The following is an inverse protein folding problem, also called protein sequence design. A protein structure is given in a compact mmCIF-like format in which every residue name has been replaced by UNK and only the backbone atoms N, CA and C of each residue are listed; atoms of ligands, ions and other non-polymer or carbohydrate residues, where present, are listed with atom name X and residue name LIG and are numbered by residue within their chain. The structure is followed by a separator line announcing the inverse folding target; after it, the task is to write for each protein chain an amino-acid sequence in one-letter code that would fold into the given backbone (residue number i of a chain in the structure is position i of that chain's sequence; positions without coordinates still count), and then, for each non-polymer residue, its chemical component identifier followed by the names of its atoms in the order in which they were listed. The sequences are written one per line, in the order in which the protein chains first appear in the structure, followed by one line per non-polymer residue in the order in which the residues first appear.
data_IF_578329273328
#
_entry.id   IF_578329273328
#
_cell.length_a   1.000
_cell.length_b   1.000
_cell.length_c   1.000
_cell.angle_alpha   90.00
_cell.angle_beta   90.00
_cell.angle_gamma   90.00
#
_symmetry.space_group_name_H-M   'P 1'
#
loop_
_entity.id
_entity.type
_entity.pdbx_description
1 polymer ?
#
# COMPACT_ATOMS: atom_id res chain seq x y z
N UNK A 1 -7.76 -7.69 5.93
CA UNK A 1 -7.75 -6.93 4.74
C UNK A 1 -7.50 -8.10 3.20
N UNK A 2 -6.16 -8.16 3.04
CA UNK A 2 -5.23 -9.22 2.07
C UNK A 2 -5.77 -10.65 1.94
N UNK A 3 -6.27 -11.38 2.94
CA UNK A 3 -6.76 -12.58 2.70
C UNK A 3 -8.56 -12.78 2.34
N UNK A 4 -8.83 -11.16 3.08
CA UNK A 4 -10.53 -11.16 2.20
C UNK A 4 -10.68 -11.01 0.99
N UNK A 5 -9.91 -9.99 0.44
CA UNK A 5 -9.45 -9.34 -0.91
C UNK A 5 -9.18 -10.76 -2.02
N UNK A 6 -8.28 -11.32 -1.42
CA UNK A 6 -7.99 -12.80 -2.13
C UNK A 6 -9.31 -13.99 -2.04
N UNK A 7 -9.77 -14.35 -0.90
CA UNK A 7 -11.53 -14.90 -1.09
C UNK A 7 -12.14 -14.15 -1.43
N UNK A 8 -12.31 -12.76 -1.61
CA UNK A 8 -13.35 -12.09 -3.09
C UNK A 8 -12.76 -12.41 -4.05
N UNK A 9 -11.62 -12.61 -4.58
CA UNK A 9 -10.81 -13.01 -6.08
C UNK A 9 -11.31 -14.41 -6.27
N UNK A 10 -11.64 -15.45 -5.34
CA UNK A 10 -12.04 -16.75 -5.76
C UNK A 10 -13.85 -16.67 -6.37
N UNK A 11 -14.73 -15.14 -5.87
CA UNK A 11 -16.24 -15.10 -6.19
C UNK A 11 -16.12 -14.28 -7.19
N UNK A 12 -15.46 -13.26 -7.75
CA UNK A 12 -15.61 -11.34 -8.12
C UNK A 12 -14.37 -11.59 -9.29
N UNK A 13 -14.37 -11.61 -10.21
CA UNK A 13 -13.52 -10.64 -11.05
C UNK A 13 -12.79 -9.65 -10.09
N UNK A 14 -11.12 -9.15 -10.78
CA UNK A 14 -10.34 -8.68 -10.07
C UNK A 14 -10.89 -6.88 -10.28
N UNK A 15 -11.61 -6.52 -11.37
CA UNK A 15 -12.06 -5.54 -11.40
C UNK A 15 -13.42 -5.03 -10.80
N UNK A 16 -13.88 -6.64 -10.27
CA UNK A 16 -15.43 -6.70 -9.60
C UNK A 16 -14.69 -5.62 -8.00
N UNK A 17 -13.43 -6.47 -7.40
CA UNK A 17 -13.17 -6.26 -6.07
C UNK A 17 -12.60 -4.89 -5.86
N UNK A 18 -11.92 -4.23 -6.82
CA UNK A 18 -11.39 -2.81 -7.22
C UNK A 18 -12.79 -1.90 -7.55
N UNK A 19 -13.27 -2.23 -7.78
CA UNK A 19 -14.84 -1.19 -7.71
C UNK A 19 -15.38 -1.53 -6.82
N UNK A 20 -15.52 -2.39 -6.10
CA UNK A 20 -15.91 -2.64 -4.45
C UNK A 20 -15.64 -1.89 -3.60
N UNK A 21 -14.33 -2.04 -3.15
CA UNK A 21 -13.30 -1.75 -2.00
C UNK A 21 -13.27 0.13 -2.66
N UNK A 22 -13.24 1.13 -3.75
CA UNK A 22 -13.11 2.16 -4.39
C UNK A 22 -14.63 2.87 -4.11
N UNK A 23 -15.67 2.13 -4.24
CA UNK A 23 -16.95 2.31 -4.43
C UNK A 23 -17.66 2.69 -2.76
N UNK A 24 -17.21 1.47 -2.05
CA UNK A 24 -17.51 1.78 -0.72
C UNK A 24 -16.60 2.85 -0.28
N UNK A 25 -15.12 3.23 -0.27
CA UNK A 25 -14.39 4.27 0.09
C UNK A 25 -15.15 5.41 -0.41
N UNK A 26 -15.51 5.74 -1.26
CA UNK A 26 -16.44 6.99 -2.24
C UNK A 26 -17.25 7.30 -1.55
N UNK A 27 -18.43 6.29 -1.19
CA UNK A 27 -19.52 6.80 -0.27
C UNK A 27 -19.33 6.88 1.22
N UNK A 28 -18.19 6.42 1.47
CA UNK A 28 -18.02 6.91 3.00
C UNK A 28 -17.27 8.33 2.64
N UNK A 29 -16.34 8.92 2.05
CA UNK A 29 -16.01 10.24 2.16
C UNK A 29 -17.18 11.04 1.82
N UNK A 30 -18.35 11.05 1.09
CA UNK A 30 -18.93 11.76 0.64
C UNK A 30 -19.76 11.77 1.71
N UNK A 31 -20.32 10.91 2.56
CA UNK A 31 -20.87 11.20 3.49
C UNK A 31 -20.35 12.16 4.70
N UNK A 32 -19.06 11.49 4.63
CA UNK A 32 -18.23 12.10 5.95
C UNK A 32 -17.78 13.91 5.61
N UNK A 33 -17.73 13.87 4.10
CA UNK A 33 -17.87 15.73 3.70
C UNK A 33 -19.12 16.39 4.11
N UNK A 34 -20.06 15.22 3.51
CA UNK A 34 -22.07 15.97 4.04
C UNK A 34 -22.36 15.79 5.30
N UNK A 35 -21.44 15.32 6.13
CA UNK A 35 -21.93 15.46 7.62
C UNK A 35 -20.90 16.77 8.23
N UNK A 36 -19.86 16.82 7.82
CA UNK A 36 -19.17 17.90 8.29
C UNK A 36 -19.22 19.25 7.60
N UNK A 37 -19.66 19.34 6.45
CA UNK A 37 -20.24 20.30 5.82
C UNK A 37 -19.11 20.95 5.26
N UNK A 38 -18.18 19.85 4.58
CA UNK A 38 -16.93 20.70 4.18
C UNK A 38 -16.86 20.33 2.74
N UNK A 39 -16.12 21.29 2.21
CA UNK A 39 -16.14 21.72 0.49
C UNK A 39 -14.94 21.03 0.28
N UNK A 40 -14.72 20.41 -1.18
CA UNK A 40 -13.80 19.06 -1.87
C UNK A 40 -12.55 20.62 -2.12
N UNK A 41 -11.69 21.28 -1.77
CA UNK A 41 -11.29 21.62 -2.47
C UNK A 41 -9.88 20.92 -2.64
N UNK A 42 -9.83 21.40 -3.95
CA UNK A 42 -8.45 20.95 -5.00
C UNK A 42 -7.29 21.93 -4.90
N UNK A 43 -7.47 23.00 -4.23
CA UNK A 43 -6.23 23.33 -4.46
C UNK A 43 -5.16 23.59 -2.94
N UNK A 44 -3.68 23.40 -2.90
CA UNK A 44 -3.08 23.47 -1.50
C UNK A 44 -1.98 21.94 -1.37
N UNK A 45 -2.88 20.81 -1.88
CA UNK A 45 -1.84 20.04 -1.71
C UNK A 45 -0.87 19.64 -3.19
N UNK A 46 0.20 18.82 -3.05
CA UNK A 46 1.77 18.67 -3.95
C UNK A 46 0.59 17.91 -4.50
N UNK A 47 1.06 18.02 -5.29
CA UNK A 47 0.78 17.61 -7.28
C UNK A 47 0.70 16.09 -6.76
N UNK A 48 1.91 15.54 -6.65
CA UNK A 48 1.84 13.57 -6.42
C UNK A 48 0.98 13.30 -5.39
N UNK A 49 0.18 14.29 -4.71
CA UNK A 49 -0.86 13.52 -3.52
C UNK A 49 -2.16 13.29 -4.45
N UNK A 50 -2.37 14.05 -5.55
CA UNK A 50 -3.55 13.82 -6.35
C UNK A 50 -3.05 12.14 -6.96
N UNK A 51 -2.02 11.52 -7.51
CA UNK A 51 -1.74 10.16 -7.70
C UNK A 51 -2.20 9.47 -6.73
N UNK A 52 -1.54 9.26 -5.62
CA UNK A 52 -2.78 8.10 -4.09
C UNK A 52 -3.49 7.90 -5.04
N UNK A 53 -4.63 8.58 -5.52
CA UNK A 53 -6.03 7.44 -6.00
C UNK A 53 -5.47 6.85 -7.05
N UNK A 54 -4.50 6.84 -7.55
CA UNK A 54 -4.46 5.69 -8.91
C UNK A 54 -3.53 4.44 -8.57
N UNK A 55 -2.77 5.15 -7.57
CA UNK A 55 -1.60 3.80 -7.30
C UNK A 55 -2.79 3.16 -6.54
N UNK A 56 -3.60 3.37 -5.27
CA UNK A 56 -4.39 3.04 -4.67
C UNK A 56 -4.83 1.99 -5.48
N UNK A 57 -5.92 2.05 -6.40
CA UNK A 57 -6.12 1.03 -7.54
C UNK A 57 -5.23 0.26 -8.05
N UNK A 58 -3.92 0.69 -8.51
CA UNK A 58 -2.95 0.05 -8.57
C UNK A 58 -2.73 -1.36 -7.65
N UNK A 59 -2.26 -1.05 -6.58
CA UNK A 59 -2.12 -1.42 -4.97
C UNK A 59 -3.04 -1.98 -4.55
N UNK A 60 -4.27 -2.20 -5.00
CA UNK A 60 -5.59 -3.09 -4.87
C UNK A 60 -5.45 -3.77 -5.66
N UNK A 61 -4.90 -4.06 -7.24
CA UNK A 61 -5.15 -4.92 -7.97
C UNK A 61 -4.09 -5.78 -7.76
N UNK A 62 -2.82 -5.04 -8.05
CA UNK A 62 -1.67 -5.94 -7.74
C UNK A 62 -1.60 -6.78 -6.54
N UNK A 63 -2.15 -6.37 -5.42
CA UNK A 63 -1.82 -7.44 -3.96
C UNK A 63 -3.34 -8.47 -4.29
N UNK A 64 -4.18 -8.11 -4.63
CA UNK A 64 -5.61 -9.66 -5.24
C UNK A 64 -4.43 -10.15 -5.59
N UNK A 65 -3.82 -10.27 -7.30
CA UNK A 65 -3.24 -10.80 -8.22
C UNK A 65 -2.37 -11.38 -7.15
N UNK A 66 -1.34 -10.77 -6.43
CA UNK A 66 -0.39 -11.79 -6.10
C UNK A 66 -0.39 -12.31 -5.06
N UNK A 67 -1.86 -12.51 -4.10
CA UNK A 67 -2.36 -13.14 -3.09
C UNK A 67 -2.78 -14.20 -3.47
N UNK A 68 -3.36 -14.58 -4.67
CA UNK A 68 -4.10 -15.68 -5.32
C UNK A 68 -3.12 -16.67 -5.82
N UNK A 69 -1.81 -15.97 -6.52
CA UNK A 69 -0.89 -16.82 -6.84
C UNK A 69 0.42 -17.17 -5.98
N UNK A 70 0.36 -16.33 -4.92
CA UNK A 70 1.72 -16.88 -4.17
C UNK A 70 1.44 -16.73 -2.33
N UNK A 71 0.14 -16.31 -2.58
CA UNK A 71 -0.59 -16.88 -1.33
C UNK A 71 -0.38 -15.61 -0.23
N UNK A 72 -1.34 -15.46 0.41
CA UNK A 72 -1.29 -14.05 1.35
C UNK A 72 -0.21 -13.86 2.61
N UNK A 73 0.55 -14.90 2.97
CA UNK A 73 1.47 -15.06 4.27
C UNK A 73 3.03 -14.68 3.00
N UNK A 74 2.98 -14.99 2.11
CA UNK A 74 4.54 -14.82 1.01
C UNK A 74 4.08 -13.17 1.06
N UNK A 75 2.68 -12.61 -0.17
CA UNK A 75 2.79 -11.27 -0.42
C UNK A 75 2.92 -10.24 0.68
N UNK A 76 2.35 -10.49 1.59
CA UNK A 76 2.46 -9.51 3.14
C UNK A 76 4.34 -9.80 3.39
N UNK A 77 4.52 -10.70 3.67
CA UNK A 77 6.06 -10.83 3.91
C UNK A 77 7.10 -9.76 2.70
N UNK A 78 6.82 -10.08 1.85
CA UNK A 78 7.42 -9.43 0.15
C UNK A 78 7.13 -7.65 0.64
N UNK A 79 5.54 -7.61 0.85
CA UNK A 79 5.10 -6.40 0.29
C UNK A 79 5.96 -5.39 1.66
N UNK A 80 5.95 -6.17 2.80
CA UNK A 80 6.99 -5.43 3.91
C UNK A 80 8.10 -5.07 3.71
N UNK A 81 8.91 -5.36 2.92
CA UNK A 81 10.46 -5.77 3.02
C UNK A 81 10.62 -4.69 1.89
N UNK A 82 9.51 -4.67 0.59
CA UNK A 82 8.99 -3.74 -0.17
C UNK A 82 8.83 -2.48 0.26
N UNK A 83 8.37 -1.77 1.33
CA UNK A 83 7.63 -0.74 1.60
C UNK A 83 8.90 -0.19 2.50
N UNK A 84 9.60 -0.62 3.71
CA UNK A 84 11.18 -1.09 4.13
C UNK A 84 12.18 0.10 3.23
N UNK A 85 12.35 -1.10 2.27
CA UNK A 85 13.47 -0.54 1.16
C UNK A 85 13.05 0.94 0.46
N UNK A 86 11.28 0.98 0.07
CA UNK A 86 10.75 2.26 -0.46
C UNK A 86 11.05 3.15 0.52
N UNK A 87 10.42 2.90 1.65
CA UNK A 87 10.91 4.30 3.01
C UNK A 87 12.02 4.34 3.06
N UNK A 88 12.95 4.09 3.67
CA UNK A 88 14.85 4.04 3.16
C UNK A 88 15.40 4.80 2.43
N UNK A 89 14.47 4.16 0.77
CA UNK A 89 15.14 5.27 0.12
C UNK A 89 14.40 6.77 -0.18
N UNK A 90 12.51 7.06 0.04
CA UNK A 90 12.48 8.00 0.10
C UNK A 90 13.55 9.05 1.52
N UNK A 91 13.47 8.27 2.44
CA UNK A 91 14.07 8.97 3.77
C UNK A 91 15.66 9.24 3.03
N UNK A 92 16.06 8.87 2.50
CA UNK A 92 17.56 8.67 2.27
C UNK A 92 17.94 9.73 1.22
N UNK A 93 16.70 9.70 0.18
CA UNK A 93 17.00 11.00 -0.69
C UNK A 93 15.95 12.39 -0.84
N UNK A 94 15.54 12.56 0.61
CA UNK A 94 14.57 13.69 0.72
C UNK A 94 13.05 13.47 0.35
N UNK A 95 12.88 12.54 -0.31
CA UNK A 95 11.76 12.64 -1.82
C UNK A 95 10.49 13.06 -0.87
N UNK A 96 9.80 13.90 -1.55
CA UNK A 96 8.11 14.49 -1.22
C UNK A 96 8.60 15.91 0.21
N UNK A 97 9.68 16.66 0.11
CA UNK A 97 10.11 17.16 1.14
C UNK A 97 10.71 17.05 2.63
N UNK A 98 10.40 15.64 2.56
CA UNK A 98 11.35 14.38 3.98
C UNK A 98 12.79 15.02 4.43
N UNK A 99 13.05 15.23 5.51
CA UNK A 99 14.16 15.30 6.03
C UNK A 99 15.10 14.41 5.74
N UNK A 100 16.10 14.70 4.76
CA UNK A 100 17.31 13.56 4.23
C UNK A 100 17.99 13.18 5.98
N UNK A 101 17.28 11.22 5.97
CA UNK A 101 18.01 10.77 7.40
C UNK A 101 19.24 10.46 6.42
N UNK A 102 20.41 9.97 7.21
CA UNK A 102 21.43 9.40 6.91
C UNK A 102 20.97 7.80 7.70
N UNK A 103 21.08 7.16 6.85
CA UNK A 103 21.15 5.42 6.77
C UNK A 103 21.85 4.77 8.32
N UNK A 104 21.35 4.90 9.83
CA UNK A 104 22.24 4.61 10.67
C UNK A 104 23.09 3.16 10.40
N UNK A 105 23.79 2.62 10.94
CA UNK A 105 24.69 1.62 10.61
C UNK A 105 23.61 0.43 11.84
N UNK A 106 23.44 1.12 12.69
CA UNK A 106 22.56 0.27 14.09
C UNK A 106 21.16 -0.20 12.88
N UNK A 107 20.70 0.15 11.83
CA UNK A 107 19.21 0.05 11.20
C UNK A 107 19.83 -1.34 10.21
N UNK A 108 21.12 -1.87 10.07
CA UNK A 108 21.37 -3.00 9.21
C UNK A 108 20.68 -4.39 9.26
N UNK A 109 21.19 -4.31 10.83
CA UNK A 109 20.81 -6.03 11.15
C UNK A 109 19.09 -5.60 11.38
N UNK A 110 18.39 -4.88 11.37
CA UNK A 110 17.09 -4.94 10.89
C UNK A 110 16.30 -5.13 9.68
N UNK A 111 17.04 -4.53 8.79
CA UNK A 111 17.05 -5.06 7.51
C UNK A 111 17.16 -6.52 7.22
N UNK A 112 18.51 -6.81 7.50
CA UNK A 112 18.64 -8.16 7.54
C UNK A 112 17.99 -9.28 8.33
N UNK A 113 17.27 -8.86 9.27
CA UNK A 113 16.68 -10.06 10.01
C UNK A 113 14.84 -10.08 9.20
N UNK A 114 14.44 -8.69 8.67
CA UNK A 114 13.85 -8.54 7.42
C UNK A 114 13.52 -9.20 6.23
N UNK A 115 15.01 -9.44 5.85
CA UNK A 115 14.86 -9.99 4.53
C UNK A 115 14.90 -11.60 5.27
N UNK A 116 15.68 -12.00 5.75
CA UNK A 116 15.78 -13.72 6.37
C UNK A 116 14.38 -14.12 6.87
N UNK A 117 13.29 -13.47 7.05
CA UNK A 117 12.10 -13.46 7.64
C UNK A 117 11.18 -13.64 6.56
N UNK A 118 11.39 -12.90 5.22
CA UNK A 118 10.60 -12.85 3.79
C UNK A 118 11.13 -14.30 3.05
N UNK A 119 12.86 -14.53 3.40
CA UNK A 119 12.90 -15.59 2.14
C UNK A 119 12.55 -17.04 3.38
N UNK A 120 12.63 -16.95 4.82
CA UNK A 120 11.63 -18.17 5.10
C UNK A 120 10.39 -18.73 4.77
N UNK A 121 9.62 -17.17 4.95
CA UNK A 121 8.22 -17.33 4.15
C UNK A 121 7.76 -17.44 3.43
N UNK A 122 8.60 -17.17 1.79
CA UNK A 122 8.48 -17.59 0.71
C UNK A 122 9.11 -19.01 0.06
N UNK A 123 10.26 -19.06 0.93
CA UNK A 123 10.68 -20.43 0.37
C UNK A 123 10.45 -21.87 1.31
N UNK A 124 9.05 -22.01 1.67
CA UNK A 124 8.23 -22.94 2.31
C UNK A 124 6.86 -22.87 1.95
#
# INVERSE_FOLDING_TARGET
MVSLNGQMGNYFSLFGICFFVHAIALVLLLAYLLAKRQTLRFAGAPWYVYLVGVMGIAIVASSSWCTLHVGASAFMALSTAGQLVSSALIDRFGLFGMPVTRIRKRQLPGYALVLLGVLLVVLN
#
